data_IF_689982591581
#
_entry.id   IF_689982591581
#
_cell.length_a   1.000
_cell.length_b   1.000
_cell.length_c   1.000
_cell.angle_alpha   90.00
_cell.angle_beta   90.00
_cell.angle_gamma   90.00
#
_symmetry.space_group_name_H-M   'P 1'
#
loop_
_entity.id
_entity.type
_entity.pdbx_description
1 polymer ?
#
# COMPACT_ATOMS: atom_id res chain seq x y z
N UNK A 1 -8.19 8.16 7.09
CA UNK A 1 -8.26 7.19 8.47
C UNK A 1 -7.10 7.10 8.75
N UNK A 2 -6.27 7.98 9.59
CA UNK A 2 -5.23 7.53 10.32
C UNK A 2 -4.82 6.32 11.12
N UNK A 3 -3.89 5.25 11.08
CA UNK A 3 -3.81 4.52 12.18
C UNK A 3 -3.60 5.32 13.66
N UNK A 4 -4.42 4.54 14.50
CA UNK A 4 -3.94 5.06 16.11
C UNK A 4 -4.00 4.19 16.89
N UNK A 5 -2.26 4.22 16.97
CA UNK A 5 -2.02 3.17 18.04
C UNK A 5 -2.13 2.93 19.37
N UNK A 6 -3.27 3.49 19.67
CA UNK A 6 -3.72 3.83 21.02
C UNK A 6 -5.44 3.24 21.37
N UNK A 7 -5.73 2.65 19.75
CA UNK A 7 -7.12 2.07 19.38
C UNK A 7 -6.92 0.54 19.84
N UNK A 8 -7.96 -0.24 19.86
CA UNK A 8 -7.74 -1.80 19.88
C UNK A 8 -8.37 -1.84 18.25
N UNK A 9 -7.67 -3.18 17.97
CA UNK A 9 -8.31 -3.48 16.82
C UNK A 9 -9.99 -3.57 16.24
N UNK A 10 -10.94 -3.49 17.62
CA UNK A 10 -11.69 -3.47 17.36
C UNK A 10 -12.57 -2.21 17.54
N UNK A 11 -11.76 -1.06 18.03
CA UNK A 11 -12.02 0.14 17.85
C UNK A 11 -12.27 0.47 16.59
N UNK A 12 -10.69 0.39 15.87
CA UNK A 12 -10.18 0.65 14.36
C UNK A 12 -11.36 -0.03 13.50
N UNK A 13 -11.25 -1.15 13.59
CA UNK A 13 -12.51 -2.29 12.79
C UNK A 13 -14.04 -1.01 12.57
N UNK A 14 -14.25 -0.44 13.83
CA UNK A 14 -15.58 0.04 14.20
C UNK A 14 -15.68 1.52 13.29
N UNK A 15 -14.63 1.97 13.55
CA UNK A 15 -14.29 3.00 13.01
C UNK A 15 -14.24 3.19 11.66
N UNK A 16 -13.43 2.27 10.95
CA UNK A 16 -13.59 1.74 9.84
C UNK A 16 -15.00 1.89 9.00
N UNK A 17 -15.97 1.07 9.34
CA UNK A 17 -17.69 0.89 9.30
C UNK A 17 -17.74 1.85 8.89
N UNK A 18 -17.74 2.74 9.75
CA UNK A 18 -18.79 4.09 10.01
C UNK A 18 -18.42 5.12 8.76
N UNK A 19 -17.04 4.95 8.06
CA UNK A 19 -16.74 5.59 6.78
C UNK A 19 -17.15 4.63 5.24
N UNK A 20 -17.27 3.14 5.76
CA UNK A 20 -17.93 2.62 4.11
C UNK A 20 -19.48 2.75 4.65
N UNK A 21 -19.88 3.00 5.40
CA UNK A 21 -21.28 3.10 5.52
C UNK A 21 -21.85 4.40 5.52
N UNK A 22 -21.12 5.55 5.72
CA UNK A 22 -21.19 6.62 4.99
C UNK A 22 -20.89 6.76 3.15
N UNK A 23 -20.24 6.09 2.87
CA UNK A 23 -19.74 5.86 1.37
C UNK A 23 -21.47 5.67 0.87
N UNK A 24 -21.77 4.34 1.55
CA UNK A 24 -22.56 3.39 0.85
C UNK A 24 -23.90 4.36 0.92
N UNK A 25 -24.26 5.00 2.05
CA UNK A 25 -25.19 6.58 1.98
C UNK A 25 -25.04 7.27 1.02
N UNK A 26 -24.11 7.69 0.39
CA UNK A 26 -23.59 8.56 -0.63
C UNK A 26 -23.02 9.65 -0.17
N UNK A 27 -22.31 9.42 1.14
CA UNK A 27 -20.88 10.46 1.58
C UNK A 27 -19.95 10.56 0.37
N UNK A 28 -19.98 11.76 0.16
CA UNK A 28 -18.64 11.92 -0.87
C UNK A 28 -17.14 11.90 0.10
N UNK A 29 -16.58 10.87 0.44
CA UNK A 29 -15.50 10.42 0.99
C UNK A 29 -14.49 10.54 0.44
N UNK A 30 -13.51 11.34 0.71
CA UNK A 30 -11.92 11.41 -0.48
C UNK A 30 -10.63 11.28 0.58
N UNK A 31 -9.81 10.85 0.06
CA UNK A 31 -8.57 10.90 0.57
C UNK A 31 -7.39 11.77 0.24
N UNK A 32 -6.74 12.30 1.11
CA UNK A 32 -5.71 12.79 -0.03
C UNK A 32 -3.97 12.24 0.43
N UNK A 33 -3.22 12.80 0.20
CA UNK A 33 -1.52 12.00 0.57
C UNK A 33 -1.12 12.68 1.69
N UNK A 34 -0.11 12.28 2.16
CA UNK A 34 0.38 12.72 3.09
C UNK A 34 1.61 13.81 2.75
N UNK A 35 1.51 15.27 3.73
CA UNK A 35 2.60 16.00 3.01
C UNK A 35 3.79 15.79 3.13
N UNK A 36 4.69 16.74 2.50
CA UNK A 36 6.39 16.87 3.02
C UNK A 36 6.65 16.94 3.79
N UNK A 37 5.74 17.96 4.89
CA UNK A 37 6.00 18.57 5.76
C UNK A 37 5.89 17.42 6.98
N UNK A 38 4.71 16.38 6.95
CA UNK A 38 3.97 15.49 8.03
C UNK A 38 5.46 14.36 8.04
N UNK A 39 6.17 14.40 6.28
CA UNK A 39 6.94 13.38 6.55
C UNK A 39 8.48 13.89 7.36
N UNK A 40 8.84 14.92 6.95
CA UNK A 40 9.59 15.61 7.50
C UNK A 40 9.66 15.47 8.81
N UNK A 41 8.56 16.06 9.98
CA UNK A 41 8.74 16.47 11.05
C UNK A 41 8.14 14.38 11.12
N UNK A 42 7.74 13.65 10.88
CA UNK A 42 7.92 11.86 11.17
C UNK A 42 9.14 11.71 11.16
N UNK A 43 9.74 11.49 10.09
CA UNK A 43 10.85 11.13 10.02
C UNK A 43 12.50 11.82 10.79
N UNK A 44 12.62 13.46 10.95
CA UNK A 44 13.13 13.88 11.84
C UNK A 44 13.00 13.33 13.31
N UNK A 45 11.51 13.17 14.15
CA UNK A 45 11.50 12.82 14.89
C UNK A 45 12.44 11.20 15.54
N UNK A 46 11.81 10.38 14.53
CA UNK A 46 12.88 9.09 14.33
C UNK A 46 14.45 9.32 14.80
N UNK A 47 14.60 9.99 13.50
CA UNK A 47 16.20 10.08 13.54
C UNK A 47 16.88 10.91 15.00
N UNK A 48 16.05 11.80 15.30
CA UNK A 48 16.47 12.82 16.45
C UNK A 48 16.39 11.47 17.61
N UNK A 49 15.99 9.99 17.93
CA UNK A 49 15.49 9.44 18.80
C UNK A 49 16.45 8.41 18.54
N UNK A 50 17.63 8.71 17.53
CA UNK A 50 18.76 7.50 17.13
C UNK A 50 18.46 6.78 16.52
N UNK A 51 17.55 6.60 15.52
CA UNK A 51 17.04 5.55 14.83
C UNK A 51 17.03 5.88 13.08
N UNK A 52 17.54 4.90 12.53
CA UNK A 52 17.23 4.99 11.06
C UNK A 52 15.68 4.71 10.81
N UNK A 53 15.49 5.05 9.55
CA UNK A 53 14.16 5.17 8.83
C UNK A 53 13.98 4.34 7.81
N UNK A 54 13.27 3.52 7.27
CA UNK A 54 13.31 2.93 6.61
C UNK A 54 11.74 2.79 6.01
N UNK A 55 11.31 3.65 5.13
CA UNK A 55 9.62 3.55 4.59
C UNK A 55 9.16 2.91 3.30
N UNK A 56 8.50 2.21 3.30
CA UNK A 56 7.71 1.38 2.33
C UNK A 56 6.41 2.35 1.91
N UNK A 57 6.71 2.81 0.84
CA UNK A 57 5.43 3.64 0.44
C UNK A 57 4.56 3.35 -0.49
N UNK A 58 3.34 2.78 -0.77
CA UNK A 58 2.32 2.35 -1.40
C UNK A 58 2.67 3.20 -3.12
N UNK A 59 2.52 2.35 -4.27
CA UNK A 59 3.17 2.45 -5.31
C UNK A 59 2.79 4.00 -5.77
N UNK A 60 3.85 4.65 -6.31
CA UNK A 60 4.15 5.87 -6.65
C UNK A 60 2.82 5.99 -7.60
N UNK A 61 3.04 5.45 -9.00
CA UNK A 61 1.82 5.27 -9.64
C UNK A 61 0.24 5.34 -9.25
N UNK A 62 0.17 5.09 -8.03
CA UNK A 62 -1.69 5.36 -7.01
C UNK A 62 -1.47 6.15 -6.24
N UNK A 63 -0.57 6.84 -5.68
CA UNK A 63 -0.35 7.91 -4.43
C UNK A 63 1.12 8.82 -4.93
N UNK A 64 0.68 9.92 -4.64
CA UNK A 64 1.53 11.32 -4.60
C UNK A 64 2.46 11.25 -3.27
N UNK A 65 1.61 10.16 -2.38
CA UNK A 65 2.69 9.72 -0.80
C UNK A 65 3.98 9.73 -1.02
N UNK A 66 4.27 8.54 -1.87
CA UNK A 66 5.80 8.44 -2.33
C UNK A 66 6.90 9.72 -2.65
N UNK A 67 6.36 10.55 -3.44
CA UNK A 67 6.94 12.01 -3.98
C UNK A 67 7.02 12.48 -2.67
N UNK A 68 6.17 13.17 -1.58
CA UNK A 68 6.52 13.65 -0.47
C UNK A 68 7.59 13.48 0.34
N UNK A 69 7.37 12.03 0.84
CA UNK A 69 8.07 11.44 1.16
C UNK A 69 10.03 11.39 0.53
N UNK A 70 9.52 11.05 -0.37
CA UNK A 70 11.26 11.22 -1.15
C UNK A 70 11.68 12.67 -0.63
N UNK A 71 10.92 13.73 -1.46
CA UNK A 71 11.14 15.15 -0.90
C UNK A 71 11.69 15.44 0.37
N UNK A 72 10.82 14.89 1.06
CA UNK A 72 11.22 15.51 2.78
C UNK A 72 12.78 14.24 3.26
N UNK A 73 12.81 13.34 2.68
CA UNK A 73 13.80 12.43 2.50
C UNK A 73 15.29 13.20 2.00
N UNK A 74 15.24 13.84 0.96
CA UNK A 74 15.96 14.41 -0.11
C UNK A 74 16.53 15.46 1.19
N UNK A 75 15.66 16.56 1.56
CA UNK A 75 16.16 17.72 2.43
C UNK A 75 16.17 17.37 3.71
N UNK A 76 16.03 16.20 4.36
CA UNK A 76 16.59 15.69 5.78
C UNK A 76 18.32 15.46 5.37
N UNK A 77 18.37 14.50 4.46
CA UNK A 77 19.88 13.95 4.05
C UNK A 77 20.48 15.08 3.57
N UNK A 78 20.44 16.08 3.61
CA UNK A 78 21.22 17.44 3.43
C UNK A 78 22.29 17.92 4.65
N UNK A 79 21.71 17.66 6.15
CA UNK A 79 22.42 17.59 6.99
C UNK A 79 21.39 16.09 8.09
N UNK A 80 21.40 15.28 7.98
CA UNK A 80 20.75 14.32 8.88
C UNK A 80 20.96 14.42 10.07
N UNK A 81 19.90 14.92 11.39
CA UNK A 81 20.19 14.65 12.53
C UNK A 81 20.41 12.81 13.02
N UNK A 82 21.07 13.64 13.57
CA UNK A 82 22.57 12.20 14.27
C UNK A 82 22.96 11.88 13.78
N UNK A 83 23.45 11.71 12.30
CA UNK A 83 23.99 10.99 10.99
C UNK A 83 23.22 9.57 10.86
N UNK A 84 21.96 10.15 10.74
CA UNK A 84 21.23 8.91 10.85
C UNK A 84 20.46 8.73 9.55
N UNK A 85 20.06 7.41 9.33
CA UNK A 85 19.86 7.34 7.39
C UNK A 85 18.06 6.61 7.02
N UNK A 86 18.14 7.35 5.96
CA UNK A 86 16.59 7.43 5.54
C UNK A 86 16.72 6.77 3.90
N UNK A 87 15.84 5.55 4.04
CA UNK A 87 15.47 4.49 2.80
C UNK A 87 14.26 4.73 2.63
N UNK A 88 13.55 5.07 1.18
CA UNK A 88 12.15 4.67 0.90
C UNK A 88 12.16 3.91 -0.29
N UNK A 89 11.33 2.52 -0.50
CA UNK A 89 11.33 1.24 -1.22
C UNK A 89 9.60 1.58 -1.94
N UNK A 90 9.38 1.96 -3.19
CA UNK A 90 8.31 2.06 -4.39
C UNK A 90 8.10 0.68 -3.70
N UNK A 91 7.05 0.39 -3.33
CA UNK A 91 6.15 -0.93 -2.77
C UNK A 91 5.81 -1.66 -4.11
N UNK A 92 5.47 -0.81 -5.13
CA UNK A 92 4.59 -1.30 -6.37
C UNK A 92 3.46 -1.91 -6.21
N UNK A 93 2.78 -1.66 -5.30
CA UNK A 93 1.47 -2.02 -4.58
C UNK A 93 0.99 -2.11 -3.40
N UNK A 94 0.19 -2.35 -2.89
CA UNK A 94 -0.55 -1.56 -1.55
C UNK A 94 -0.77 -2.87 -0.25
N UNK A 95 -1.20 -2.59 0.46
CA UNK A 95 -2.14 -3.23 1.58
C UNK A 95 -1.25 -4.45 1.95
N UNK A 96 -1.66 -5.31 2.27
CA UNK A 96 -1.13 -6.76 2.35
C UNK A 96 0.26 -7.14 1.76
N UNK A 97 0.59 -6.84 0.41
CA UNK A 97 2.05 -6.39 -0.20
C UNK A 97 2.51 -5.84 -0.03
N UNK A 98 2.09 -4.26 0.39
CA UNK A 98 3.53 -3.77 1.29
C UNK A 98 3.68 -4.09 2.71
N UNK A 99 2.44 -4.76 3.27
CA UNK A 99 2.75 -4.92 5.03
C UNK A 99 4.06 -6.19 4.93
N UNK A 100 3.69 -7.25 4.04
CA UNK A 100 4.89 -7.99 3.68
C UNK A 100 5.99 -7.99 3.68
N UNK A 101 6.70 -6.65 2.99
CA UNK A 101 8.04 -5.96 3.00
C UNK A 101 8.36 -4.97 4.59
N UNK A 102 7.51 -4.74 5.07
CA UNK A 102 7.65 -4.68 6.84
C UNK A 102 8.38 -5.49 7.52
N UNK A 103 7.12 -6.51 7.28
CA UNK A 103 7.56 -8.16 8.30
C UNK A 103 9.27 -8.27 7.80
N UNK A 104 9.47 -8.70 6.18
CA UNK A 104 10.50 -9.05 6.06
C UNK A 104 11.83 -8.29 6.74
N UNK A 105 11.60 -6.66 6.82
CA UNK A 105 12.72 -5.74 7.23
C UNK A 105 12.82 -5.83 8.68
N UNK A 106 12.02 -6.28 9.27
CA UNK A 106 11.72 -6.41 10.68
C UNK A 106 12.43 -7.46 11.39
N UNK A 107 12.31 -8.76 10.56
CA UNK A 107 12.65 -9.54 10.78
C UNK A 107 14.60 -9.89 10.18
N UNK A 108 14.60 -9.04 9.52
CA UNK A 108 16.28 -9.04 8.61
C UNK A 108 17.02 -7.83 9.75
N UNK A 109 16.12 -7.15 10.05
CA UNK A 109 16.61 -6.05 11.43
C UNK A 109 16.73 -7.21 12.77
N UNK A 110 15.78 -7.79 13.16
CA UNK A 110 16.04 -8.51 14.58
C UNK A 110 17.06 -9.65 14.30
N UNK A 111 18.14 -10.18 13.30
CA UNK A 111 18.82 -10.88 12.49
C UNK A 111 19.92 -10.20 12.91
N UNK A 112 20.14 -8.53 12.44
CA UNK A 112 21.27 -7.72 13.15
C UNK A 112 21.45 -7.30 12.39
N UNK A 113 20.98 -7.59 10.65
CA UNK A 113 20.99 -6.63 9.15
C UNK A 113 20.85 -5.12 9.61
N UNK A 114 22.06 -4.03 9.04
CA UNK A 114 21.92 -2.85 8.79
C UNK A 114 21.04 -2.27 7.76
N UNK A 115 20.84 -1.39 8.31
CA UNK A 115 19.74 -0.40 6.80
C UNK A 115 19.63 -0.87 5.73
N UNK A 116 20.88 -0.55 5.48
CA UNK A 116 21.59 -0.41 3.97
C UNK A 116 21.58 -1.92 3.17
N UNK A 117 21.98 -2.83 4.28
CA UNK A 117 21.70 -4.06 2.85
C UNK A 117 20.16 -4.61 2.92
N UNK A 118 19.46 -4.38 4.16
CA UNK A 118 18.09 -4.56 4.11
C UNK A 118 17.40 -3.56 3.13
N UNK A 119 17.60 -2.73 2.73
CA UNK A 119 17.51 -1.80 1.96
C UNK A 119 17.89 -2.56 -0.06
N UNK A 120 18.74 -3.05 -0.15
CA UNK A 120 19.53 -3.29 -1.01
C UNK A 120 18.71 -4.56 -1.37
N UNK A 121 18.57 -5.61 -0.85
CA UNK A 121 17.68 -7.17 -0.54
C UNK A 121 16.21 -6.55 -0.86
N UNK A 122 15.42 -5.75 -0.34
CA UNK A 122 14.35 -5.36 -0.24
C UNK A 122 14.00 -4.72 -1.12
N UNK A 123 14.32 -3.52 -1.64
CA UNK A 123 14.28 -3.12 -2.95
C UNK A 123 13.73 -3.83 -4.50
N UNK A 124 14.32 -4.61 -4.33
CA UNK A 124 14.55 -6.17 -5.83
C UNK A 124 13.14 -7.11 -5.10
N UNK A 125 12.33 -6.64 -4.45
CA UNK A 125 10.95 -7.55 -4.12
C UNK A 125 9.99 -7.08 -4.66
N UNK A 126 9.45 -6.13 -3.90
CA UNK A 126 8.39 -5.16 -5.21
C UNK A 126 7.78 -5.64 -6.34
N UNK A 127 8.71 -5.70 -7.29
CA UNK A 127 8.87 -6.70 -8.67
C UNK A 127 8.54 -8.15 -8.67
N UNK A 128 8.51 -8.91 -7.43
CA UNK A 128 8.29 -9.80 -7.47
C UNK A 128 7.34 -10.62 -6.70
N UNK A 129 6.69 -9.90 -6.11
CA UNK A 129 4.93 -9.18 -5.56
C UNK A 129 4.12 -9.92 -6.10
N UNK A 130 3.10 -10.66 -6.29
CA UNK A 130 1.71 -10.59 -6.60
C UNK A 130 0.47 -9.89 -5.51
N UNK A 131 0.11 -8.54 -5.70
CA UNK A 131 -0.80 -8.28 -5.10
C UNK A 131 -2.09 -8.12 -5.78
N UNK A 132 -3.29 -9.11 -5.64
CA UNK A 132 -4.55 -9.40 -6.00
C UNK A 132 -5.43 -9.39 -5.08
N UNK A 133 -6.47 -9.09 -5.19
CA UNK A 133 -7.55 -8.08 -4.76
C UNK A 133 -8.73 -8.16 -5.73
N UNK A 134 -10.37 -7.79 -4.99
CA UNK A 134 -11.53 -7.57 -5.76
C UNK A 134 -12.33 -6.58 -5.17
N UNK A 135 -12.90 -6.04 -5.47
CA UNK A 135 -13.84 -4.83 -4.56
C UNK A 135 -15.17 -5.20 -4.84
N UNK A 136 -16.30 -4.83 -3.96
CA UNK A 136 -17.84 -4.82 -3.86
C UNK A 136 -18.16 -4.11 -6.20
N UNK A 137 -17.54 -2.79 -5.86
CA UNK A 137 -18.15 -1.99 -6.80
C UNK A 137 -16.77 -0.85 -7.43
N UNK A 138 -16.48 -1.31 -8.54
CA UNK A 138 -15.21 -0.46 -9.17
C UNK A 138 -15.58 1.06 -9.30
N UNK A 139 -16.90 1.80 -9.11
CA UNK A 139 -16.76 2.50 -9.52
C UNK A 139 -16.23 4.17 -8.53
N UNK A 140 -15.67 3.35 -7.00
CA UNK A 140 -14.57 4.14 -6.46
C UNK A 140 -13.57 4.46 -6.85
N UNK A 141 -12.88 3.21 -7.46
CA UNK A 141 -11.66 3.33 -7.74
C UNK A 141 -11.26 4.16 -8.96
N UNK A 142 -12.37 4.31 -10.27
CA UNK A 142 -13.00 5.13 -11.65
C UNK A 142 -13.09 6.21 -10.74
N UNK A 143 -13.57 6.58 -9.99
CA UNK A 143 -13.88 8.12 -9.57
C UNK A 143 -12.93 8.70 -8.91
N UNK A 144 -11.65 8.16 -8.30
CA UNK A 144 -10.27 8.15 -7.88
C UNK A 144 -9.65 8.27 -8.54
N UNK A 145 -9.30 8.07 -10.15
CA UNK A 145 -8.62 7.70 -11.38
C UNK A 145 -7.48 6.54 -10.59
N UNK A 146 -7.77 6.10 -9.64
CA UNK A 146 -6.49 4.65 -9.34
C UNK A 146 -7.07 3.91 -9.82
N UNK A 147 -7.74 3.39 -11.19
CA UNK A 147 -7.40 2.01 -12.08
C UNK A 147 -7.94 2.38 -13.55
N UNK A 148 -6.44 2.22 -14.04
CA UNK A 148 -5.38 2.13 -15.51
C UNK A 148 -6.79 1.69 -16.48
N UNK A 149 -6.96 2.27 -17.45
CA UNK A 149 -7.83 1.51 -18.41
C UNK A 149 -9.76 1.64 -18.03
N UNK A 150 -9.94 2.47 -17.16
CA UNK A 150 -11.14 3.20 -16.61
C UNK A 150 -11.93 3.37 -17.75
N UNK A 151 -11.98 3.48 -18.62
CA UNK A 151 -13.21 4.29 -19.93
C UNK A 151 -13.96 2.56 -20.27
N UNK A 152 -13.12 1.47 -20.50
CA UNK A 152 -13.90 0.65 -20.73
C UNK A 152 -14.84 -0.34 -19.63
N UNK A 153 -15.07 0.42 -18.30
CA UNK A 153 -15.46 -0.48 -17.29
C UNK A 153 -16.82 -0.03 -16.63
N UNK A 154 -17.14 1.20 -17.55
CA UNK A 154 -18.64 2.00 -16.99
C UNK A 154 -19.74 1.44 -17.61
N UNK A 155 -19.60 0.19 -17.16
CA UNK A 155 -20.81 -0.62 -17.51
C UNK A 155 -21.25 -1.33 -16.33
N UNK A 156 -22.78 -1.28 -15.80
CA UNK A 156 -23.71 -1.46 -14.91
C UNK A 156 -24.16 -3.29 -15.20
N UNK A 157 -22.69 -4.37 -15.46
CA UNK A 157 -23.19 -5.44 -15.32
C UNK A 157 -23.21 -5.85 -14.04
N UNK A 158 -24.99 -5.97 -13.52
CA UNK A 158 -25.06 -6.79 -12.29
C UNK A 158 -24.49 -7.80 -11.69
N UNK A 159 -24.05 -8.01 -10.97
CA UNK A 159 -23.37 -8.91 -10.03
C UNK A 159 -21.35 -9.37 -10.70
N UNK A 160 -21.13 -8.79 -11.86
CA UNK A 160 -19.86 -8.11 -12.02
C UNK A 160 -18.20 -8.31 -10.93
N UNK A 161 -17.72 -8.84 -10.36
CA UNK A 161 -16.95 -8.80 -9.66
C UNK A 161 -15.38 -8.69 -9.97
N UNK A 162 -14.36 -7.76 -10.40
CA UNK A 162 -13.10 -7.85 -10.78
C UNK A 162 -12.53 -8.46 -10.00
N UNK A 163 -11.35 -9.01 -10.80
CA UNK A 163 -9.99 -9.25 -10.10
C UNK A 163 -9.15 -8.25 -10.52
N UNK A 164 -8.73 -7.72 -9.59
CA UNK A 164 -7.45 -6.33 -9.85
C UNK A 164 -6.19 -7.23 -9.18
N UNK A 165 -5.20 -6.36 -10.06
CA UNK A 165 -3.66 -6.56 -9.61
C UNK A 165 -2.90 -5.17 -9.74
N UNK A 166 -1.82 -5.16 -9.41
CA UNK A 166 -0.67 -4.46 -9.41
C UNK A 166 0.14 -4.59 -10.48
N UNK A 167 0.04 -3.85 -11.83
CA UNK A 167 1.33 -4.35 -12.79
C UNK A 167 2.34 -3.92 -12.83
N UNK A 168 3.26 -4.44 -13.17
CA UNK A 168 4.68 -4.05 -13.44
C UNK A 168 5.42 -2.93 -12.84
N UNK A 169 4.55 -1.99 -13.29
CA UNK A 169 4.81 -0.24 -13.42
C UNK A 169 3.91 0.08 -12.17
N UNK A 170 3.35 -0.43 -10.41
CA UNK A 170 2.52 -0.40 -9.91
C UNK A 170 1.46 -0.07 -9.86
N UNK A 171 0.66 0.43 -11.15
CA UNK A 171 -0.65 0.63 -11.43
C UNK A 171 -1.72 -0.35 -11.36
N UNK A 172 -3.10 0.02 -11.18
CA UNK A 172 -3.97 -0.98 -10.67
C UNK A 172 -4.47 -1.13 -11.88
N UNK A 173 -4.59 -2.47 -12.73
CA UNK A 173 -5.11 -3.19 -13.71
C UNK A 173 -6.03 -3.60 -13.66
N UNK A 174 -6.74 -4.51 -14.38
CA UNK A 174 -7.94 -5.26 -13.75
C UNK A 174 -7.40 -6.94 -14.65
N UNK A 175 -7.16 -7.65 -14.01
CA UNK A 175 -6.99 -8.75 -14.17
C UNK A 175 -7.70 -9.68 -15.04
N UNK A 176 -8.79 -10.07 -14.26
CA UNK A 176 -10.21 -10.93 -14.83
C UNK A 176 -11.47 -10.37 -14.09
N UNK A 177 -12.32 -10.72 -14.75
CA UNK A 177 -13.62 -10.89 -14.50
C UNK A 177 -14.44 -12.06 -13.83
N UNK A 178 -15.38 -12.16 -12.95
CA UNK A 178 -15.77 -13.13 -12.38
C UNK A 178 -17.54 -12.88 -12.04
N UNK A 179 -18.46 -13.72 -12.19
CA UNK A 179 -19.55 -13.73 -11.55
C UNK A 179 -19.93 -13.84 -10.47
N UNK A 180 -20.35 -12.77 -9.49
CA UNK A 180 -20.32 -13.11 -7.68
C UNK A 180 -18.98 -13.37 -7.48
N UNK A 181 -19.74 -13.09 -5.60
CA UNK A 181 -18.47 -12.49 -4.53
C UNK A 181 -17.47 -14.11 -4.78
N UNK A 182 -18.43 -15.23 -4.36
CA UNK A 182 -17.83 -16.31 -3.97
C UNK A 182 -16.80 -16.78 -5.57
N UNK A 183 -17.52 -16.37 -6.29
CA UNK A 183 -16.01 -16.81 -7.45
C UNK A 183 -15.25 -16.16 -7.92
N UNK A 184 -15.05 -14.84 -7.72
CA UNK A 184 -14.38 -13.71 -7.39
C UNK A 184 -13.21 -14.31 -6.13
N UNK A 185 -13.75 -14.45 -5.08
CA UNK A 185 -12.74 -15.13 -3.81
C UNK A 185 -11.90 -16.31 -3.82
N UNK A 186 -12.78 -17.21 -4.76
CA UNK A 186 -12.04 -18.59 -5.05
C UNK A 186 -11.12 -18.29 -6.49
N UNK A 187 -11.39 -17.65 -6.99
CA UNK A 187 -10.16 -17.08 -8.00
C UNK A 187 -9.18 -16.36 -7.32
N UNK A 188 -9.40 -15.46 -6.76
CA UNK A 188 -8.19 -15.05 -5.76
C UNK A 188 -7.23 -15.84 -4.56
N UNK A 189 -7.87 -17.01 -4.25
CA UNK A 189 -7.17 -17.93 -3.69
C UNK A 189 -6.54 -19.20 -4.70
N UNK A 190 -7.28 -19.60 -5.81
CA UNK A 190 -6.54 -19.98 -6.50
C UNK A 190 -5.02 -19.71 -7.31
N UNK A 191 -5.33 -17.80 -7.78
CA UNK A 191 -4.07 -17.61 -7.62
C UNK A 191 -2.81 -16.89 -6.42
N UNK A 192 -3.58 -17.10 -6.08
CA UNK A 192 -2.03 -17.31 -4.39
C UNK A 192 -1.48 -18.36 -4.48
N UNK A 193 -2.06 -19.49 -4.58
CA UNK A 193 -1.88 -21.38 -4.68
C UNK A 193 -1.69 -21.65 -5.71
N UNK A 194 -1.60 -21.17 -6.82
CA UNK A 194 -0.70 -21.55 -7.99
C UNK A 194 0.53 -20.63 -8.48
N UNK A 195 0.30 -19.65 -7.32
CA UNK A 195 1.72 -17.99 -7.20
C UNK A 195 2.84 -18.37 -6.28
N UNK A 196 2.22 -19.14 -5.21
CA UNK A 196 3.47 -19.13 -3.71
C UNK A 196 4.70 -19.98 -4.25
N UNK A 197 5.58 -19.41 -4.04
CA UNK A 197 7.08 -20.10 -4.11
C UNK A 197 7.24 -21.10 -3.13
N UNK A 198 6.97 -20.63 -1.90
CA UNK A 198 7.39 -21.29 -0.54
C UNK A 198 6.03 -20.86 0.59
N UNK A 199 5.09 -22.11 0.32
CA UNK A 199 4.02 -21.88 1.49
C UNK A 199 4.22 -22.04 2.86
N UNK A 200 5.12 -22.17 3.66
CA UNK A 200 6.07 -22.56 4.77
C UNK A 200 6.30 -21.19 5.63
#
# INVERSE_FOLDING_TARGET
VCFDPELTYEEERAKGKTYYDAMRNGADVKTSLISTGDFEAAFRKVMEDGEDVLYFSLSKNISGTYNSARIAMEELMENPPMGRKIRIIDALNASLAQGILAIYASEMRDKGMEIDEVYDILKTYPAKMNGVFTVGDLKYLAKTGRLSGSAAFVGNILNIKPILRGNKDGYIVQFKKCRGRKAALNVLVSLVCDNIVDPE
#
